data_IF_325325360794
#
_entry.id   IF_325325360794
#
_cell.length_a   1.000
_cell.length_b   1.000
_cell.length_c   1.000
_cell.angle_alpha   90.00
_cell.angle_beta   90.00
_cell.angle_gamma   90.00
#
_symmetry.space_group_name_H-M   'P 1'
#
loop_
_entity.id
_entity.type
_entity.pdbx_description
1 polymer ?
#
# COMPACT_ATOMS: atom_id res chain seq x y z
N UNK A 1 -17.48 16.36 -4.39
CA UNK A 1 -16.25 16.42 -4.58
C UNK A 1 -15.35 16.09 -3.33
N UNK A 2 -14.49 14.86 -3.59
CA UNK A 2 -13.44 15.21 -2.41
C UNK A 2 -12.40 15.65 -2.42
N UNK A 3 -12.15 16.52 -2.85
CA UNK A 3 -11.05 17.56 -2.44
C UNK A 3 -10.67 17.67 -1.51
N UNK A 4 -11.02 17.94 -0.36
CA UNK A 4 -10.93 18.20 0.89
C UNK A 4 -9.56 16.67 1.67
N UNK A 5 -9.86 15.79 0.99
CA UNK A 5 -9.12 14.75 0.95
C UNK A 5 -7.72 14.49 0.29
N UNK A 6 -7.53 15.45 -0.53
CA UNK A 6 -5.55 15.65 -0.74
C UNK A 6 -5.19 16.38 0.34
N UNK A 7 -5.93 17.11 1.21
CA UNK A 7 -5.69 18.20 2.32
C UNK A 7 -5.61 17.04 3.59
N UNK A 8 -5.91 15.90 4.01
CA UNK A 8 -6.21 15.03 4.89
C UNK A 8 -4.83 14.50 4.95
N UNK A 9 -3.94 15.06 5.82
CA UNK A 9 -2.54 14.38 6.69
C UNK A 9 -2.34 12.84 6.33
N UNK A 10 -1.96 12.05 5.46
CA UNK A 10 -1.47 10.84 5.45
C UNK A 10 -0.46 10.72 5.98
N UNK A 11 -0.03 9.58 7.55
CA UNK A 11 0.99 9.48 8.19
C UNK A 11 2.18 8.98 6.45
N UNK A 12 3.41 9.95 6.96
CA UNK A 12 4.49 9.23 5.80
C UNK A 12 5.32 8.72 6.46
N UNK A 13 5.57 7.51 6.30
CA UNK A 13 6.62 6.58 6.92
C UNK A 13 7.88 6.53 6.37
N UNK A 14 9.01 6.45 7.10
CA UNK A 14 10.42 6.22 6.53
C UNK A 14 10.84 4.70 5.91
N UNK A 15 11.34 4.48 4.63
CA UNK A 15 11.94 3.07 4.41
C UNK A 15 11.88 1.98 5.87
N UNK A 16 12.39 2.74 6.54
CA UNK A 16 13.24 2.22 8.12
C UNK A 16 11.99 1.86 8.54
N UNK A 17 11.23 2.62 8.57
CA UNK A 17 10.19 2.59 9.67
C UNK A 17 9.32 1.01 9.18
N UNK A 18 8.41 1.34 7.54
CA UNK A 18 8.14 0.23 6.78
C UNK A 18 8.79 -0.96 7.14
N UNK A 19 10.03 -1.22 7.30
CA UNK A 19 10.77 -2.28 7.72
C UNK A 19 10.54 -3.11 9.06
N UNK A 20 10.48 -1.87 10.10
CA UNK A 20 10.15 -2.09 11.31
C UNK A 20 8.80 -2.74 11.83
N UNK A 21 7.73 -2.36 10.98
CA UNK A 21 6.62 -2.37 11.33
C UNK A 21 6.30 -3.73 10.34
N UNK A 22 6.93 -4.15 9.34
CA UNK A 22 7.26 -5.39 8.75
C UNK A 22 7.47 -6.48 10.05
N UNK A 23 8.63 -6.21 10.56
CA UNK A 23 8.97 -7.20 11.37
C UNK A 23 8.21 -7.23 12.90
N UNK A 24 8.13 -6.26 13.05
CA UNK A 24 6.72 -6.45 14.59
C UNK A 24 5.47 -7.35 14.25
N UNK A 25 5.30 -7.23 13.02
CA UNK A 25 4.32 -7.76 12.49
C UNK A 25 4.35 -9.26 13.05
N UNK A 26 5.08 -9.85 13.33
CA UNK A 26 5.76 -11.49 13.43
C UNK A 26 5.02 -12.56 12.75
N UNK A 27 4.26 -12.10 11.78
CA UNK A 27 3.44 -13.08 10.83
C UNK A 27 3.18 -12.28 9.57
N UNK A 28 3.95 -12.98 8.49
CA UNK A 28 3.84 -12.30 7.19
C UNK A 28 2.27 -12.35 6.78
N UNK A 29 1.69 -12.47 7.37
CA UNK A 29 0.05 -12.26 6.80
C UNK A 29 -0.64 -11.05 7.31
N UNK A 30 -0.08 -10.17 7.94
CA UNK A 30 -0.62 -8.98 9.00
C UNK A 30 -0.39 -7.58 8.04
N UNK A 31 0.98 -7.67 7.09
CA UNK A 31 1.23 -6.30 6.56
C UNK A 31 0.97 -6.78 4.79
N UNK A 32 0.64 -6.17 4.06
CA UNK A 32 0.35 -5.94 2.80
C UNK A 32 0.91 -4.54 1.89
N UNK A 33 2.23 -5.21 1.21
CA UNK A 33 2.41 -3.87 0.76
C UNK A 33 1.66 -4.34 -0.82
N UNK A 34 0.98 -2.26 -0.78
CA UNK A 34 0.26 -2.27 -2.25
C UNK A 34 1.14 -1.24 -2.94
N UNK A 35 1.29 -1.77 -3.85
CA UNK A 35 1.97 -0.62 -4.60
C UNK A 35 0.44 0.02 -5.79
N UNK A 36 1.05 1.05 -5.70
CA UNK A 36 -0.42 1.94 -6.94
C UNK A 36 0.50 2.78 -8.25
N UNK A 37 1.44 1.81 -8.08
CA UNK A 37 1.98 2.67 -9.80
C UNK A 37 1.56 1.57 -11.37
N UNK A 38 1.51 2.47 -12.18
CA UNK A 38 1.34 1.57 -13.39
C UNK A 38 2.01 0.33 -13.17
N UNK A 39 1.30 -0.64 -14.03
CA UNK A 39 1.71 -1.75 -14.33
C UNK A 39 2.69 -2.29 -15.03
N UNK A 40 2.87 -1.77 -16.01
CA UNK A 40 4.75 -0.93 -16.40
C UNK A 40 5.21 -0.97 -16.04
N UNK A 41 5.53 -0.52 -15.03
CA UNK A 41 6.31 -0.09 -13.23
C UNK A 41 7.13 -1.47 -12.49
N UNK A 42 5.54 -1.98 -12.64
CA UNK A 42 5.33 -2.98 -11.41
C UNK A 42 5.88 -4.47 -12.19
N UNK A 43 5.71 -4.30 -13.27
CA UNK A 43 6.55 -5.78 -14.00
C UNK A 43 7.85 -5.04 -14.40
N UNK A 44 8.86 -3.75 -14.34
CA UNK A 44 9.85 -4.21 -14.25
C UNK A 44 10.84 -4.37 -12.87
N UNK A 45 10.09 -3.83 -11.90
CA UNK A 45 10.79 -4.19 -10.82
C UNK A 45 9.55 -3.77 -9.64
N UNK A 46 9.28 -4.90 -8.30
CA UNK A 46 8.28 -4.60 -7.51
C UNK A 46 8.87 -5.13 -6.02
N UNK A 47 8.41 -4.87 -4.76
CA UNK A 47 8.37 -5.56 -3.74
C UNK A 47 7.87 -7.41 -3.82
N UNK A 48 8.71 -8.23 -3.23
CA UNK A 48 8.09 -9.33 -3.81
C UNK A 48 7.04 -9.76 -2.50
N UNK A 49 5.33 -9.94 -3.34
CA UNK A 49 4.57 -10.23 -2.28
C UNK A 49 3.87 -9.20 -2.49
N UNK A 50 4.05 -8.05 -2.96
CA UNK A 50 3.27 -6.60 -3.45
C UNK A 50 1.76 -7.03 -4.18
N UNK A 51 0.64 -5.91 -3.66
CA UNK A 51 -0.53 -6.19 -4.67
C UNK A 51 -0.60 -5.01 -5.32
N UNK A 52 -0.74 -5.11 -6.75
CA UNK A 52 -0.65 -3.80 -7.78
C UNK A 52 -2.38 -3.79 -7.72
N UNK A 53 -2.82 -2.34 -7.38
CA UNK A 53 -3.83 -1.78 -7.83
C UNK A 53 -3.57 -0.48 -8.21
N UNK A 54 -3.64 -0.14 -9.40
CA UNK A 54 -3.15 0.93 -9.98
C UNK A 54 -3.98 2.41 -9.40
N UNK A 55 -3.38 3.33 -9.09
CA UNK A 55 -4.00 5.12 -8.38
C UNK A 55 -5.38 4.93 -8.81
N UNK A 56 -5.56 5.23 -10.32
CA UNK A 56 -6.87 5.20 -10.99
C UNK A 56 -7.83 4.02 -10.94
N UNK A 57 -7.82 2.91 -10.79
CA UNK A 57 -8.60 1.86 -10.44
C UNK A 57 -8.62 1.84 -8.85
N UNK A 58 -7.75 2.55 -7.58
CA UNK A 58 -7.95 1.93 -6.07
C UNK A 58 -9.22 2.23 -5.66
N UNK A 59 -10.44 3.46 -6.30
CA UNK A 59 -11.35 3.88 -5.55
C UNK A 59 -12.42 2.68 -5.71
N UNK A 60 -12.24 2.01 -6.99
CA UNK A 60 -13.00 0.76 -7.32
C UNK A 60 -12.60 -0.34 -7.19
N UNK A 61 -11.17 -0.72 -6.02
CA UNK A 61 -10.97 -2.26 -5.72
C UNK A 61 -10.44 -1.67 -4.11
N UNK A 62 -11.02 -0.94 -3.79
CA UNK A 62 -11.18 -0.85 -2.20
C UNK A 62 -11.38 -2.63 -1.14
N UNK A 63 -12.03 -2.65 -1.92
CA UNK A 63 -13.10 -4.30 -1.42
C UNK A 63 -12.28 -5.55 -1.87
N UNK A 64 -10.99 -5.27 -2.33
CA UNK A 64 -10.04 -6.36 -2.67
C UNK A 64 -9.24 -6.30 -1.49
N UNK A 65 -8.83 -5.35 -0.22
CA UNK A 65 -8.09 -5.13 0.54
C UNK A 65 -9.21 -5.21 1.58
N UNK A 66 -8.15 -6.46 2.84
CA UNK A 66 -8.58 -6.53 4.11
C UNK A 66 -8.01 -5.18 5.02
N UNK A 67 -9.09 -4.84 5.70
CA UNK A 67 -9.15 -3.50 6.83
C UNK A 67 -8.91 -4.12 8.09
N UNK A 68 -8.68 -5.32 8.24
CA UNK A 68 -7.92 -5.90 9.14
C UNK A 68 -6.57 -5.62 9.29
N UNK A 69 -5.78 -5.83 8.45
CA UNK A 69 -4.13 -6.02 7.98
C UNK A 69 -3.62 -4.39 7.84
N UNK A 70 -2.38 -4.37 8.43
CA UNK A 70 -1.85 -3.41 7.99
C UNK A 70 -1.39 -2.91 6.64
N UNK A 71 -1.65 -2.12 6.11
CA UNK A 71 -1.80 -1.39 4.66
C UNK A 71 -0.33 -0.47 4.46
N UNK A 72 0.46 -0.71 3.78
CA UNK A 72 1.59 -0.45 3.24
C UNK A 72 1.58 0.09 1.87
N UNK A 73 1.59 1.30 1.32
CA UNK A 73 1.20 2.40 0.08
C UNK A 73 2.65 2.86 -0.20
N UNK A 74 2.84 2.75 -1.33
CA UNK A 74 4.43 2.63 -2.05
C UNK A 74 4.39 2.80 -3.46
#
# INVERSE_FOLDING_TARGET
MKWKQFLTPVASISNNQARELAKESGDSHKVVYLDVRQPKEYEQEHLPGAKLIPLGELDRRLSELDREKTIIVY
#
